data_IF_124892808186
#
_entry.id   IF_124892808186
#
_cell.length_a   1.000
_cell.length_b   1.000
_cell.length_c   1.000
_cell.angle_alpha   90.00
_cell.angle_beta   90.00
_cell.angle_gamma   90.00
#
_symmetry.space_group_name_H-M   'P 1'
#
loop_
_entity.id
_entity.type
_entity.pdbx_description
1 polymer ?
#
# COMPACT_ATOMS: atom_id res chain seq x y z
N UNK A 1 5.44 -13.68 -10.57
CA UNK A 1 4.75 -14.61 -10.61
C UNK A 1 4.21 -15.57 -10.94
N UNK A 2 4.31 -17.12 -10.75
CA UNK A 2 3.81 -17.96 -11.07
C UNK A 2 2.55 -18.21 -11.12
N UNK A 3 1.20 -18.14 -12.06
CA UNK A 3 -0.23 -18.50 -11.21
C UNK A 3 -0.27 -19.50 -10.10
N UNK A 4 0.50 -20.96 -10.28
CA UNK A 4 0.29 -21.84 -9.48
C UNK A 4 1.09 -21.57 -8.43
N UNK A 5 1.87 -20.90 -8.17
CA UNK A 5 2.53 -19.64 -6.83
C UNK A 5 1.72 -19.19 -6.05
N UNK A 6 0.60 -18.41 -6.61
CA UNK A 6 -0.23 -17.53 -5.95
C UNK A 6 -1.09 -18.54 -5.57
N UNK A 7 -2.26 -19.57 -6.14
CA UNK A 7 -2.60 -20.57 -5.04
C UNK A 7 -2.16 -21.13 -4.01
N UNK A 8 -0.54 -21.22 -4.32
CA UNK A 8 -0.10 -21.95 -2.92
C UNK A 8 -0.20 -21.03 -2.09
N UNK A 9 0.16 -20.08 -2.24
CA UNK A 9 0.52 -18.92 -0.80
C UNK A 9 -0.66 -18.33 -0.60
N UNK A 10 -2.02 -19.05 -1.17
CA UNK A 10 -3.38 -18.23 -0.52
C UNK A 10 -3.91 -19.26 -0.04
N UNK A 11 -3.92 -20.21 -0.20
CA UNK A 11 -4.51 -21.57 0.21
C UNK A 11 -4.02 -21.35 1.80
N UNK A 12 -5.35 -21.71 2.44
CA UNK A 12 -5.54 -22.04 4.06
C UNK A 12 -5.63 -20.06 4.47
N UNK A 13 -5.83 -19.36 4.02
CA UNK A 13 -5.96 -17.95 4.40
C UNK A 13 -7.44 -17.97 4.64
N UNK A 14 -7.72 -17.09 5.83
CA UNK A 14 -9.11 -16.83 6.05
C UNK A 14 -10.08 -16.23 5.12
N UNK A 15 -10.81 -15.96 4.88
CA UNK A 15 -11.91 -15.40 4.00
C UNK A 15 -12.95 -13.88 4.39
N UNK A 16 -11.93 -13.24 5.17
CA UNK A 16 -11.80 -12.20 6.01
C UNK A 16 -10.49 -11.41 5.68
N UNK A 17 -9.82 -12.39 5.14
CA UNK A 17 -8.53 -11.48 4.91
C UNK A 17 -8.52 -11.31 3.16
N UNK A 18 -8.41 -9.73 3.08
CA UNK A 18 -8.24 -9.24 1.32
C UNK A 18 -6.43 -9.90 0.48
N UNK A 19 -6.76 -10.72 -0.33
CA UNK A 19 -5.53 -10.97 -1.06
C UNK A 19 -5.34 -10.04 -2.42
N UNK A 20 -4.61 -9.04 -1.99
CA UNK A 20 -3.95 -7.61 -2.35
C UNK A 20 -2.55 -8.32 -3.38
N UNK A 21 -3.29 -8.09 -5.50
CA UNK A 21 -1.97 -8.42 -6.47
C UNK A 21 -1.51 -6.87 -6.77
N UNK A 22 -0.31 -6.88 -5.99
CA UNK A 22 0.44 -5.35 -6.92
C UNK A 22 1.23 -5.74 -7.92
N UNK A 23 0.39 -4.27 -8.39
CA UNK A 23 1.51 -3.98 -9.93
C UNK A 23 1.98 -3.03 -9.91
N UNK A 24 3.07 -2.58 -10.49
CA UNK A 24 3.87 -1.79 -11.29
C UNK A 24 3.80 -1.72 -12.87
N UNK A 25 3.19 -0.15 -13.28
CA UNK A 25 3.17 -0.47 -15.05
C UNK A 25 3.05 -1.48 -15.84
N UNK A 26 1.52 -2.72 -14.96
CA UNK A 26 1.46 -3.80 -15.62
C UNK A 26 0.58 -3.53 -17.22
N UNK A 27 0.64 -4.66 -17.91
CA UNK A 27 -0.32 -4.74 -19.27
C UNK A 27 -1.47 -5.27 -18.66
N UNK A 28 -2.36 -4.67 -19.38
CA UNK A 28 -3.65 -5.39 -18.87
C UNK A 28 -3.83 -6.85 -19.36
N UNK A 29 -3.33 -7.63 -19.71
CA UNK A 29 -3.15 -8.79 -20.17
C UNK A 29 -2.27 -9.57 -18.61
N UNK A 30 -1.50 -9.13 -18.46
CA UNK A 30 -0.71 -9.11 -17.36
C UNK A 30 -1.90 -9.42 -15.46
N UNK A 31 -2.62 -8.57 -15.61
CA UNK A 31 -3.77 -8.35 -14.71
C UNK A 31 -4.89 -9.06 -14.88
N UNK A 32 -5.04 -9.41 -16.03
CA UNK A 32 -5.90 -10.36 -16.34
C UNK A 32 -5.82 -11.52 -16.03
N UNK A 33 -4.77 -11.88 -16.56
CA UNK A 33 -3.83 -13.23 -15.62
C UNK A 33 -3.76 -13.94 -14.97
N UNK A 34 -3.63 -12.77 -13.74
CA UNK A 34 -3.96 -12.71 -12.62
C UNK A 34 -5.00 -12.97 -11.64
N UNK A 35 -6.19 -11.78 -12.50
CA UNK A 35 -7.35 -12.10 -12.20
C UNK A 35 -8.22 -13.89 -12.01
N UNK A 36 -7.64 -14.13 -13.13
CA UNK A 36 -8.19 -15.66 -13.61
C UNK A 36 -7.55 -16.78 -12.77
N UNK A 37 -6.72 -16.29 -12.03
CA UNK A 37 -7.06 -17.41 -10.21
C UNK A 37 -8.06 -17.50 -9.73
N UNK A 38 -8.82 -16.55 -9.53
CA UNK A 38 -10.01 -16.53 -8.74
C UNK A 38 -9.37 -16.57 -7.17
N UNK A 39 -8.50 -15.81 -7.15
CA UNK A 39 -8.13 -15.60 -5.42
C UNK A 39 -8.08 -14.40 -5.09
N UNK A 40 -7.80 -13.34 -5.72
CA UNK A 40 -7.37 -11.80 -5.75
C UNK A 40 -8.76 -11.18 -6.01
N UNK A 41 -9.35 -10.57 -4.60
CA UNK A 41 -10.07 -9.57 -4.63
C UNK A 41 -9.90 -7.97 -4.25
N UNK A 42 -8.54 -8.08 -4.01
CA UNK A 42 -8.37 -6.33 -4.37
C UNK A 42 -6.89 -6.16 -5.08
N UNK A 43 -6.83 -5.05 -5.82
CA UNK A 43 -5.68 -4.92 -6.98
C UNK A 43 -4.99 -3.30 -6.38
N UNK A 44 -3.71 -3.24 -6.39
CA UNK A 44 -2.87 -2.20 -6.05
C UNK A 44 -1.93 -1.69 -7.15
N UNK A 45 -1.97 -0.63 -7.85
CA UNK A 45 -1.29 -0.22 -8.52
C UNK A 45 -0.24 1.16 -8.15
N UNK A 46 0.76 0.85 -8.28
CA UNK A 46 1.95 1.48 -7.87
C UNK A 46 2.62 2.31 -8.71
N UNK A 47 2.41 2.12 -9.83
CA UNK A 47 2.98 2.63 -11.24
C UNK A 47 2.19 3.84 -11.33
N UNK A 48 2.37 4.30 -12.52
CA UNK A 48 1.64 5.49 -13.54
C UNK A 48 0.77 5.20 -13.95
N UNK A 49 -0.21 4.32 -14.12
CA UNK A 49 -1.75 3.51 -14.26
C UNK A 49 -2.56 4.66 -14.34
N UNK A 50 -3.36 4.97 -15.17
CA UNK A 50 -4.50 6.21 -15.34
C UNK A 50 -5.68 5.58 -14.32
N UNK A 51 -6.81 6.41 -14.00
CA UNK A 51 -7.95 5.67 -13.08
C UNK A 51 -8.63 5.15 -14.09
N UNK A 52 -8.76 5.61 -15.19
CA UNK A 52 -9.37 4.60 -16.34
C UNK A 52 -8.93 3.09 -16.54
N UNK A 53 -7.40 2.70 -16.72
CA UNK A 53 -7.16 1.65 -16.26
C UNK A 53 -7.14 0.60 -15.26
N UNK A 54 -7.10 1.81 -14.14
CA UNK A 54 -7.08 0.79 -12.73
C UNK A 54 -9.13 0.54 -12.61
N UNK A 55 -9.84 1.18 -13.36
CA UNK A 55 -11.05 1.13 -12.89
C UNK A 55 -11.34 -0.01 -14.24
N UNK A 56 -10.67 -0.35 -15.07
CA UNK A 56 -11.25 -1.23 -16.19
C UNK A 56 -11.14 -2.98 -15.72
N UNK A 57 -10.64 -3.32 -14.39
CA UNK A 57 -10.99 -4.75 -14.44
C UNK A 57 -12.06 -5.00 -13.50
N UNK A 58 -12.72 -3.70 -12.63
CA UNK A 58 -13.92 -3.78 -12.43
C UNK A 58 -13.99 -5.05 -11.07
N UNK A 59 -12.86 -4.96 -10.41
CA UNK A 59 -12.27 -5.06 -9.15
C UNK A 59 -11.83 -4.15 -8.09
N UNK A 60 -12.60 -3.70 -7.36
CA UNK A 60 -11.67 -3.04 -6.06
C UNK A 60 -9.99 -2.85 -6.47
N UNK A 61 -9.83 -1.40 -6.23
CA UNK A 61 -8.20 -0.77 -6.41
C UNK A 61 -7.64 0.04 -5.39
N UNK A 62 -6.73 -0.14 -4.78
CA UNK A 62 -6.14 0.77 -4.39
C UNK A 62 -4.72 1.40 -5.36
N UNK A 63 -4.71 2.65 -5.26
CA UNK A 63 -3.43 3.84 -5.68
C UNK A 63 -2.84 3.92 -4.86
N UNK A 64 -1.32 3.47 -5.19
CA UNK A 64 -0.48 4.20 -4.82
C UNK A 64 0.17 5.78 -4.77
N UNK A 65 0.17 6.41 -4.20
CA UNK A 65 0.69 7.75 -4.79
C UNK A 65 1.86 8.24 -3.71
N UNK A 66 3.00 8.52 -4.80
CA UNK A 66 4.45 8.96 -3.63
C UNK A 66 3.95 10.52 -3.61
N UNK A 67 4.51 10.69 -2.48
CA UNK A 67 4.42 11.95 -1.32
C UNK A 67 5.36 12.98 -1.94
N UNK A 68 5.45 13.72 -2.86
CA UNK A 68 6.86 14.56 -3.13
C UNK A 68 6.27 15.52 -2.01
N UNK A 69 4.94 16.70 -2.53
CA UNK A 69 4.68 18.01 -1.90
C UNK A 69 3.26 17.58 -1.58
N UNK A 70 1.92 18.55 -1.06
CA UNK A 70 1.06 19.02 -0.72
C UNK A 70 0.53 19.10 -1.86
N UNK A 71 0.42 20.15 -3.09
CA UNK A 71 -0.23 20.45 -4.06
C UNK A 71 0.00 19.38 -5.17
N UNK A 72 0.92 17.99 -5.36
CA UNK A 72 1.25 17.17 -5.96
C UNK A 72 0.00 16.18 -5.92
N UNK A 73 0.04 15.90 -3.95
CA UNK A 73 -1.23 14.56 -3.87
C UNK A 73 -2.10 15.58 -3.65
N UNK A 74 -2.85 16.38 -3.55
CA UNK A 74 -4.68 17.08 -3.95
C UNK A 74 -4.66 16.99 -5.32
N UNK A 75 -4.01 17.09 -6.79
CA UNK A 75 -4.19 16.91 -7.83
C UNK A 75 -4.39 15.56 -7.89
N UNK A 76 -3.75 14.37 -7.18
CA UNK A 76 -3.34 12.95 -8.06
C UNK A 76 -4.41 12.28 -7.07
N UNK A 77 -5.25 12.80 -5.88
CA UNK A 77 -6.10 12.45 -4.89
C UNK A 77 -7.14 12.32 -5.94
N UNK A 78 -8.03 13.42 -6.28
CA UNK A 78 -8.79 13.91 -7.12
C UNK A 78 -8.85 12.97 -8.50
N UNK A 79 -7.61 12.55 -8.90
CA UNK A 79 -7.64 11.60 -10.28
C UNK A 79 -7.98 10.32 -9.81
N UNK A 80 -8.44 9.72 -8.78
CA UNK A 80 -8.62 8.97 -8.36
C UNK A 80 -9.76 8.64 -7.84
N UNK A 81 -10.79 8.96 -7.94
CA UNK A 81 -12.17 9.32 -6.59
C UNK A 81 -12.46 7.94 -6.84
N UNK A 82 -11.97 7.38 -7.62
CA UNK A 82 -12.96 5.47 -8.15
C UNK A 82 -11.84 4.11 -7.13
N UNK A 83 -10.71 4.97 -5.97
CA UNK A 83 -10.18 4.18 -5.75
C UNK A 83 -10.63 3.59 -4.31
N UNK A 84 -10.62 2.42 -3.98
CA UNK A 84 -11.47 1.82 -2.84
C UNK A 84 -10.88 2.65 -1.57
N UNK A 85 -9.33 2.52 -1.75
CA UNK A 85 -8.57 3.57 -0.77
C UNK A 85 -7.02 4.06 -1.81
N UNK A 86 -6.38 5.14 -0.84
CA UNK A 86 -5.22 5.86 -1.42
C UNK A 86 -4.39 5.28 -0.67
N UNK A 87 -2.60 5.15 -1.15
CA UNK A 87 -1.90 4.49 -0.56
C UNK A 87 -0.35 5.71 -1.02
N UNK A 88 -0.82 6.46 0.34
CA UNK A 88 0.99 7.52 0.27
C UNK A 88 2.28 6.98 0.57
N UNK A 89 3.07 7.13 -0.31
CA UNK A 89 4.48 6.04 -0.47
C UNK A 89 5.03 7.49 -0.55
N UNK A 90 6.20 7.27 0.79
CA UNK A 90 7.59 8.33 0.88
C UNK A 90 8.63 7.71 0.10
N UNK A 91 8.28 6.35 -0.88
CA UNK A 91 9.65 5.70 -1.16
C UNK A 91 10.20 6.21 -2.40
N UNK A 92 11.35 7.29 -1.94
CA UNK A 92 12.35 8.03 -3.01
C UNK A 92 13.48 6.69 -3.77
N UNK A 93 13.27 6.22 -5.06
CA UNK A 93 13.73 5.78 -5.94
C UNK A 93 15.47 5.43 -5.66
N UNK A 94 16.21 6.34 -4.97
CA UNK A 94 17.73 6.78 -4.56
C UNK A 94 18.03 5.97 -3.37
N UNK A 95 17.86 5.46 -2.97
CA UNK A 95 18.03 4.60 -1.53
C UNK A 95 18.17 3.16 -1.45
N UNK A 96 18.52 2.01 -1.60
CA UNK A 96 18.69 0.84 -1.42
C UNK A 96 18.31 0.69 -0.07
N UNK A 97 17.70 0.08 0.64
CA UNK A 97 16.88 0.11 1.72
C UNK A 97 17.65 0.84 3.50
N UNK A 98 16.91 1.82 4.44
CA UNK A 98 17.63 2.05 5.41
C UNK A 98 18.05 3.58 5.19
N UNK A 99 17.26 4.15 4.96
CA UNK A 99 18.04 5.86 4.51
C UNK A 99 17.20 6.88 5.98
N UNK A 100 15.92 5.74 6.36
CA UNK A 100 15.24 6.64 7.32
C UNK A 100 14.48 8.28 7.06
N UNK A 101 14.75 8.28 5.61
CA UNK A 101 13.79 9.57 4.97
C UNK A 101 12.49 9.10 5.25
N UNK A 102 11.93 9.36 6.47
CA UNK A 102 10.47 9.60 6.52
C UNK A 102 9.56 10.31 5.32
N UNK A 103 8.36 10.33 4.85
CA UNK A 103 7.82 11.19 4.40
C UNK A 103 7.26 12.20 5.09
N UNK A 104 7.60 13.37 4.90
CA UNK A 104 7.05 14.53 5.79
C UNK A 104 5.59 14.36 6.55
N UNK A 105 5.39 13.67 7.96
CA UNK A 105 4.35 13.37 7.97
C UNK A 105 3.03 14.28 8.52
N UNK A 106 3.63 15.62 8.43
CA UNK A 106 2.93 16.91 8.36
C UNK A 106 1.79 16.88 7.11
N UNK A 107 2.81 16.26 5.65
CA UNK A 107 1.59 16.35 4.51
C UNK A 107 0.52 15.52 4.70
N UNK A 108 0.98 14.16 5.06
CA UNK A 108 0.10 12.96 5.34
C UNK A 108 -1.02 13.26 6.32
N UNK A 109 -0.95 14.23 7.33
CA UNK A 109 -1.53 14.91 8.07
C UNK A 109 -2.70 15.49 7.43
N UNK A 110 -1.98 16.54 7.11
CA UNK A 110 -2.93 17.62 5.93
C UNK A 110 -3.63 17.08 4.89
N UNK A 111 -3.62 15.93 4.45
CA UNK A 111 -4.20 15.38 3.70
C UNK A 111 -5.35 14.01 4.08
N UNK A 112 -4.78 13.79 5.29
CA UNK A 112 -5.80 12.50 5.61
C UNK A 112 -7.24 13.36 6.37
N UNK A 113 -6.79 14.53 6.50
CA UNK A 113 -7.93 15.64 7.10
C UNK A 113 -8.68 16.44 6.22
N UNK A 114 -8.31 16.54 5.23
CA UNK A 114 -9.45 17.10 3.84
C UNK A 114 -9.50 15.73 2.93
N UNK A 115 -9.17 14.76 3.01
CA UNK A 115 -9.42 13.40 1.54
C UNK A 115 -10.86 13.38 2.22
N UNK A 116 -11.87 12.40 1.15
CA UNK A 116 -12.69 11.93 1.31
C UNK A 116 -12.97 10.29 1.12
N UNK A 117 -11.27 10.13 0.58
CA UNK A 117 -10.50 9.09 0.23
C UNK A 117 -10.51 8.14 1.71
N UNK A 118 -10.06 7.20 1.78
CA UNK A 118 -9.67 6.34 2.71
C UNK A 118 -8.43 6.40 2.28
N UNK A 119 -7.53 7.07 3.36
CA UNK A 119 -5.88 7.23 3.33
C UNK A 119 -4.74 6.15 3.87
N UNK A 120 -4.45 5.47 3.47
CA UNK A 120 -3.38 4.19 3.92
C UNK A 120 -1.84 5.17 3.73
N UNK A 121 -1.32 4.50 5.06
CA UNK A 121 0.14 5.10 4.77
C UNK A 121 1.24 4.13 4.95
N UNK A 122 2.15 4.20 4.19
CA UNK A 122 3.18 3.62 3.73
C UNK A 122 4.52 3.88 3.82
N UNK A 123 5.63 3.56 3.59
CA UNK A 123 6.97 4.26 3.19
C UNK A 123 8.12 4.09 4.79
N UNK A 124 8.67 3.44 4.89
CA UNK A 124 9.62 3.49 5.86
C UNK A 124 9.30 3.36 7.67
N UNK A 125 7.91 2.36 7.80
CA UNK A 125 7.33 2.45 8.54
C UNK A 125 7.95 1.09 8.79
N UNK A 126 7.73 1.23 10.28
CA UNK A 126 8.40 -0.32 11.45
C UNK A 126 7.42 -0.39 12.47
N UNK A 127 8.07 -1.48 13.37
CA UNK A 127 7.35 -1.34 14.50
C UNK A 127 8.19 -0.19 15.57
N UNK A 128 8.97 0.48 15.49
CA UNK A 128 9.74 1.88 16.01
C UNK A 128 8.72 3.14 15.65
N UNK A 129 8.35 2.99 15.05
CA UNK A 129 7.43 4.62 14.66
C UNK A 129 6.27 4.14 13.96
N UNK A 130 5.78 3.12 13.91
CA UNK A 130 4.20 3.00 13.25
C UNK A 130 3.20 3.76 14.62
N UNK A 131 3.07 3.23 15.84
CA UNK A 131 2.14 3.83 16.55
C UNK A 131 2.36 5.74 16.17
N UNK A 132 3.47 6.14 16.60
CA UNK A 132 3.94 7.56 16.44
C UNK A 132 3.16 8.14 14.70
N UNK A 133 3.20 7.32 13.76
CA UNK A 133 2.76 7.68 12.47
C UNK A 133 1.46 7.94 12.50
N UNK A 134 0.65 6.68 13.25
CA UNK A 134 -1.27 6.84 13.20
C UNK A 134 -1.58 7.89 14.15
N UNK A 135 -0.69 8.18 15.11
CA UNK A 135 -1.32 9.19 16.13
C UNK A 135 -1.16 10.67 15.39
N UNK A 136 -0.17 10.78 14.58
CA UNK A 136 0.20 12.60 13.72
C UNK A 136 -0.61 12.20 12.92
N UNK A 137 -0.91 11.04 11.83
CA UNK A 137 -1.28 11.43 10.57
C UNK A 137 -3.10 10.98 10.82
N UNK A 138 -3.11 10.50 11.57
CA UNK A 138 -4.75 9.49 11.59
C UNK A 138 -5.77 8.55 10.32
N UNK A 139 -4.52 7.73 10.02
CA UNK A 139 -4.91 7.41 8.64
C UNK A 139 -5.78 6.22 8.72
N UNK A 140 -6.34 5.79 7.79
CA UNK A 140 -7.33 4.73 7.62
C UNK A 140 -6.61 3.57 7.66
N UNK A 141 -5.40 3.35 7.34
CA UNK A 141 -4.58 2.07 7.51
C UNK A 141 -3.51 2.41 7.52
N UNK A 142 -2.29 1.26 7.66
CA UNK A 142 -1.23 1.63 7.76
C UNK A 142 -0.01 0.09 6.60
N UNK A 143 0.67 0.41 6.38
CA UNK A 143 1.56 -0.70 5.00
C UNK A 143 2.67 -0.80 5.67
N UNK A 144 3.49 -1.98 5.41
CA UNK A 144 5.03 -2.20 5.78
C UNK A 144 5.20 -2.85 4.85
N UNK A 145 6.39 -3.07 4.17
CA UNK A 145 7.39 -3.99 3.66
C UNK A 145 8.68 -4.80 4.14
N UNK A 146 9.43 -3.55 4.06
CA UNK A 146 10.73 -3.77 4.57
C UNK A 146 11.05 -3.82 5.80
N UNK A 147 10.37 -2.76 6.61
CA UNK A 147 10.11 -2.21 8.30
C UNK A 147 10.13 -3.22 8.73
N UNK A 148 9.46 -4.91 8.13
CA UNK A 148 9.05 -6.37 9.08
C UNK A 148 10.18 -7.20 8.35
N UNK A 149 11.43 -6.66 7.97
CA UNK A 149 12.16 -8.09 7.07
C UNK A 149 13.12 -8.04 8.06
N UNK A 150 13.70 -9.21 7.99
CA UNK A 150 15.01 -10.00 8.39
C UNK A 150 16.33 -9.43 6.97
N UNK A 151 15.67 -9.70 6.33
CA UNK A 151 16.62 -9.52 5.19
C UNK A 151 15.44 -9.59 3.87
N UNK A 152 16.29 -8.95 2.93
CA UNK A 152 15.03 -8.46 1.67
C UNK A 152 14.56 -9.73 1.25
N UNK A 153 13.20 -9.21 1.06
CA UNK A 153 12.40 -10.36 0.73
C UNK A 153 11.66 -11.33 1.45
N UNK A 154 12.12 -11.64 2.72
CA UNK A 154 12.51 -12.53 4.42
C UNK A 154 11.49 -11.69 5.41
N UNK A 155 10.55 -11.64 5.43
CA UNK A 155 9.89 -11.32 6.95
C UNK A 155 10.26 -12.26 7.92
N UNK A 156 10.29 -11.20 9.61
CA UNK A 156 10.14 -11.70 10.69
C UNK A 156 9.31 -11.43 11.48
N UNK A 157 8.73 -12.87 11.67
CA UNK A 157 8.13 -12.90 12.45
C UNK A 157 7.92 -12.20 13.82
N UNK A 158 8.79 -11.55 14.55
CA UNK A 158 8.84 -10.61 15.83
C UNK A 158 8.37 -9.75 15.30
N UNK A 159 9.27 -9.04 14.31
CA UNK A 159 8.96 -7.61 14.17
C UNK A 159 7.22 -7.26 13.32
N UNK A 160 6.63 -8.35 12.78
CA UNK A 160 5.29 -8.37 12.30
C UNK A 160 4.77 -7.98 13.27
N UNK A 161 4.74 -9.10 14.40
CA UNK A 161 4.03 -8.97 15.43
C UNK A 161 3.84 -7.41 16.38
N UNK A 162 5.07 -6.81 16.49
CA UNK A 162 5.38 -5.61 17.36
C UNK A 162 4.39 -4.56 16.55
N UNK A 163 4.98 -4.71 14.63
CA UNK A 163 4.28 -4.07 13.96
C UNK A 163 3.21 -3.61 14.36
N UNK A 164 2.25 -5.07 14.30
CA UNK A 164 0.60 -5.10 14.91
C UNK A 164 0.31 -4.84 15.84
N UNK A 165 1.08 -5.00 17.23
CA UNK A 165 0.90 -4.66 18.42
C UNK A 165 0.81 -2.87 18.66
N UNK A 166 2.12 -2.25 17.99
CA UNK A 166 2.27 -1.16 18.01
C UNK A 166 1.08 0.20 17.12
N UNK A 167 0.57 -0.45 16.15
CA UNK A 167 -0.51 -0.59 15.10
C UNK A 167 -1.83 -0.17 15.66
N UNK A 168 -1.65 -1.21 17.14
CA UNK A 168 -3.04 -1.09 17.49
C UNK A 168 -3.49 -0.42 19.02
N UNK A 169 -2.42 -0.15 19.41
CA UNK A 169 -1.95 0.34 20.57
C UNK A 169 -2.33 1.74 20.84
N UNK A 170 -3.29 2.70 19.70
CA UNK A 170 -3.44 3.80 19.28
C UNK A 170 -5.23 3.89 19.49
#
# INVERSE_FOLDING_TARGET
MKKKSIAEITTGLPSWVDIVALFVDPSEEEVRQVLATNTINLLQFHGRESEAFCKSFNVPYIKAIRVKSYDTISKKINAYASAKMLLLDSHSKKAPGGTGRKFDWKIGESVTAKSTNKIVVAGGLSPNNVQKAIQKIKPYGVDVSSGVEQSHGVKELSKMKAFIEGARSV
#
